data_IF_159897647058
#
_entry.id   IF_159897647058
#
_cell.length_a   1.000
_cell.length_b   1.000
_cell.length_c   1.000
_cell.angle_alpha   90.00
_cell.angle_beta   90.00
_cell.angle_gamma   90.00
#
_symmetry.space_group_name_H-M   'P 1'
#
loop_
_entity.id
_entity.type
_entity.pdbx_description
1 polymer ?
#
# COMPACT_ATOMS: atom_id res chain seq x y z
N UNK A 1 17.60 10.26 7.56
CA UNK A 1 17.21 9.33 8.66
C UNK A 1 16.61 10.66 9.58
N UNK A 2 16.89 11.70 10.15
CA UNK A 2 16.23 12.43 10.97
C UNK A 2 14.90 12.44 10.84
N UNK A 3 14.56 13.47 9.93
CA UNK A 3 13.59 13.74 9.30
C UNK A 3 12.46 12.37 8.94
N UNK A 4 13.22 11.33 8.43
CA UNK A 4 11.80 10.25 8.73
C UNK A 4 11.67 9.68 10.05
N UNK A 5 12.35 9.66 10.78
CA UNK A 5 12.09 9.46 12.18
C UNK A 5 11.47 10.06 12.74
N UNK A 6 11.40 11.66 12.54
CA UNK A 6 10.40 12.72 13.30
C UNK A 6 8.86 12.51 12.40
N UNK A 7 8.75 12.02 11.43
CA UNK A 7 7.37 11.98 10.42
C UNK A 7 6.82 10.80 10.93
N UNK A 8 7.49 9.64 11.65
CA UNK A 8 7.04 8.73 12.16
C UNK A 8 6.15 8.99 13.29
N UNK A 9 7.23 9.36 14.39
CA UNK A 9 6.76 10.29 15.75
C UNK A 9 5.43 10.99 15.12
N UNK A 10 5.65 12.05 14.17
CA UNK A 10 4.43 12.69 14.31
C UNK A 10 2.88 11.90 13.60
N UNK A 11 3.41 10.97 13.20
CA UNK A 11 2.32 10.31 12.44
C UNK A 11 1.95 9.08 13.96
N UNK A 12 2.82 9.40 14.61
CA UNK A 12 2.16 8.52 16.10
C UNK A 12 1.55 8.92 17.12
N UNK A 13 1.89 10.42 17.08
CA UNK A 13 0.62 10.99 18.38
C UNK A 13 -0.37 11.81 17.50
N UNK A 14 -0.30 11.55 16.22
CA UNK A 14 -2.02 11.92 15.76
C UNK A 14 -2.67 10.70 15.95
N UNK A 15 -2.00 9.80 15.62
CA UNK A 15 -3.15 8.16 15.80
C UNK A 15 -3.46 8.18 17.33
N UNK A 16 -3.15 8.52 18.39
CA UNK A 16 -3.15 8.54 19.63
C UNK A 16 -4.41 9.58 20.11
N UNK A 17 -3.90 10.70 19.66
CA UNK A 17 -5.16 11.77 19.62
C UNK A 17 -6.13 11.45 18.87
N UNK A 18 -6.25 10.97 17.62
CA UNK A 18 -7.46 10.52 17.11
C UNK A 18 -8.10 9.16 17.74
N UNK A 19 -7.64 8.44 18.30
CA UNK A 19 -8.33 7.44 19.13
C UNK A 19 -8.54 7.80 20.74
N UNK A 20 -7.94 8.84 21.03
CA UNK A 20 -8.10 9.45 22.43
C UNK A 20 -9.47 10.38 22.16
N UNK A 21 -9.92 10.88 20.79
CA UNK A 21 -10.78 11.61 20.60
C UNK A 21 -12.12 10.43 20.33
N UNK A 22 -12.16 9.25 20.33
CA UNK A 22 -13.18 8.06 19.74
C UNK A 22 -13.59 7.71 21.31
N UNK A 23 -12.67 7.78 21.98
CA UNK A 23 -12.82 7.10 23.16
C UNK A 23 -12.88 8.13 24.60
N UNK A 24 -12.87 9.20 24.74
CA UNK A 24 -13.14 10.17 25.55
C UNK A 24 -14.52 10.93 25.93
N UNK A 25 -14.40 10.18 27.65
CA UNK A 25 -15.76 10.42 28.12
C UNK A 25 -15.83 11.40 28.52
N UNK A 26 -15.27 13.04 28.59
CA UNK A 26 -15.51 14.02 28.85
C UNK A 26 -14.76 15.08 27.97
N UNK A 27 -15.51 16.43 28.44
CA UNK A 27 -14.99 17.65 27.39
C UNK A 27 -13.30 17.71 27.34
N UNK A 28 -12.69 17.67 28.59
CA UNK A 28 -11.07 18.11 28.83
C UNK A 28 -10.45 16.93 28.35
N UNK A 29 -10.57 15.87 28.32
CA UNK A 29 -10.02 14.73 27.38
C UNK A 29 -10.04 15.26 25.53
N UNK A 30 -11.24 15.33 25.97
CA UNK A 30 -11.35 16.07 24.16
C UNK A 30 -10.75 16.81 23.51
N UNK A 31 -10.50 18.12 24.54
CA UNK A 31 -10.32 19.49 24.07
C UNK A 31 -8.46 19.30 23.55
N UNK A 32 -8.34 18.27 24.90
CA UNK A 32 -6.32 17.81 25.26
C UNK A 32 -6.44 17.16 23.61
N UNK A 33 -7.10 16.20 23.13
CA UNK A 33 -6.29 15.64 22.18
C UNK A 33 -6.96 15.88 21.15
N UNK A 34 -7.70 17.14 20.77
CA UNK A 34 -8.06 18.21 19.36
C UNK A 34 -6.92 18.87 19.59
N UNK A 35 -5.96 19.29 20.76
CA UNK A 35 -5.04 19.88 20.58
C UNK A 35 -3.90 19.06 20.33
N UNK A 36 -3.59 18.06 20.56
CA UNK A 36 -2.79 17.31 20.23
C UNK A 36 -2.94 16.54 18.84
N UNK A 37 -3.81 16.26 18.69
CA UNK A 37 -4.33 16.36 17.04
C UNK A 37 -3.48 17.37 16.37
N UNK A 38 -4.05 19.04 16.84
CA UNK A 38 -3.69 19.98 15.88
C UNK A 38 -2.21 19.99 15.94
N UNK A 39 -1.19 19.87 16.87
CA UNK A 39 0.17 19.89 17.10
C UNK A 39 0.74 19.28 15.93
N UNK A 40 -0.17 17.89 16.09
CA UNK A 40 0.23 16.74 15.27
C UNK A 40 0.23 16.67 13.12
N UNK A 41 -0.72 17.95 12.77
CA UNK A 41 -1.27 18.04 11.80
C UNK A 41 -0.08 19.57 11.65
N UNK A 42 0.37 20.62 12.14
CA UNK A 42 1.27 21.54 11.92
C UNK A 42 2.65 20.51 12.18
N UNK A 43 3.06 19.98 12.78
CA UNK A 43 4.38 19.14 12.68
C UNK A 43 4.38 18.69 11.11
N UNK A 44 3.43 18.30 10.53
CA UNK A 44 3.05 17.41 9.68
C UNK A 44 3.25 17.98 7.97
N UNK A 45 2.56 19.16 8.69
CA UNK A 45 2.38 20.71 7.71
C UNK A 45 3.81 20.91 7.11
N UNK A 46 4.71 21.51 7.92
CA UNK A 46 6.28 21.60 8.13
C UNK A 46 7.27 20.51 7.36
N UNK A 47 7.05 19.09 7.52
CA UNK A 47 7.62 17.91 7.59
C UNK A 47 7.55 17.87 5.88
N UNK A 48 6.16 17.54 5.32
CA UNK A 48 5.79 17.33 4.17
C UNK A 48 5.68 18.72 3.20
N UNK A 49 5.97 20.01 3.50
CA UNK A 49 5.81 21.26 2.90
C UNK A 49 4.11 21.42 2.55
N UNK A 50 3.12 20.97 2.89
CA UNK A 50 2.26 21.41 2.47
C UNK A 50 1.55 22.22 3.51
N UNK A 51 0.34 22.76 3.04
CA UNK A 51 -0.56 23.67 4.00
C UNK A 51 -1.31 22.88 5.09
N UNK A 52 -1.67 23.63 5.95
CA UNK A 52 -2.26 23.38 7.24
C UNK A 52 -3.90 22.94 6.75
N UNK A 53 -4.50 23.69 5.61
CA UNK A 53 -5.75 23.39 5.67
C UNK A 53 -5.98 21.96 4.47
N UNK A 54 -5.41 21.85 3.31
CA UNK A 54 -4.73 20.69 3.04
C UNK A 54 -5.29 19.52 3.35
N UNK A 55 -4.04 19.35 4.87
CA UNK A 55 -3.91 18.36 5.67
C UNK A 55 -5.42 18.36 6.72
N UNK A 56 -5.62 19.49 7.07
CA UNK A 56 -6.82 19.33 7.66
C UNK A 56 -8.67 18.68 7.14
N UNK A 57 -8.83 19.04 5.53
CA UNK A 57 -9.04 18.56 4.32
C UNK A 57 -9.26 17.42 4.50
N UNK A 58 -8.02 16.90 4.69
CA UNK A 58 -7.54 15.33 3.79
C UNK A 58 -7.57 14.68 5.39
N UNK A 59 -7.49 15.30 6.43
CA UNK A 59 -8.12 13.93 7.92
C UNK A 59 -9.01 14.68 8.78
N UNK A 60 -10.07 14.90 8.03
CA UNK A 60 -11.19 15.32 8.48
C UNK A 60 -11.58 13.96 10.01
N UNK A 61 -12.08 14.49 11.09
CA UNK A 61 -12.53 13.75 12.28
C UNK A 61 -13.30 12.80 11.97
N UNK A 62 -12.47 11.30 11.88
CA UNK A 62 -12.83 10.30 11.69
C UNK A 62 -13.45 9.97 12.77
N UNK A 63 -14.63 9.35 12.88
CA UNK A 63 -15.21 9.12 14.42
C UNK A 63 -15.54 7.46 15.07
N UNK A 64 -14.31 7.20 14.36
CA UNK A 64 -13.75 5.53 14.40
C UNK A 64 -12.16 5.59 14.94
N UNK A 65 -12.06 4.47 15.14
CA UNK A 65 -10.41 4.18 15.68
C UNK A 65 -9.82 4.22 14.59
N UNK A 66 -8.56 5.32 14.42
CA UNK A 66 -7.71 5.16 13.31
C UNK A 66 -6.47 4.06 13.05
N UNK A 67 -6.64 3.25 11.63
CA UNK A 67 -6.23 2.00 11.43
C UNK A 67 -5.19 2.34 10.29
N UNK A 68 -4.28 1.34 10.26
CA UNK A 68 -3.19 1.31 8.83
C UNK A 68 -4.20 0.98 7.91
N UNK A 69 -3.85 1.86 6.51
CA UNK A 69 -4.40 1.40 5.07
C UNK A 69 -4.18 0.11 4.93
N UNK A 70 -4.62 -0.43 4.16
CA UNK A 70 -4.83 -1.92 3.78
C UNK A 70 -4.58 -1.85 2.09
N UNK A 71 -2.87 -1.85 1.82
CA UNK A 71 -2.98 -2.07 0.38
C UNK A 71 -2.70 -3.52 0.27
N UNK A 72 -3.16 -3.57 -1.69
CA UNK A 72 -3.48 -5.34 -1.75
C UNK A 72 -2.68 -5.19 -3.01
N UNK A 73 -1.49 -6.54 -3.40
CA UNK A 73 -0.97 -6.46 -4.56
C UNK A 73 -1.23 -8.04 -4.69
N UNK A 74 -1.03 -8.35 -6.81
CA UNK A 74 -1.43 -9.52 -7.09
C UNK A 74 -0.08 -10.37 -8.03
N UNK A 75 0.68 -11.13 -6.80
CA UNK A 75 2.01 -11.35 -7.98
C UNK A 75 1.40 -12.83 -8.70
N UNK A 76 1.77 -12.87 -10.03
CA UNK A 76 1.16 -13.09 -11.32
C UNK A 76 2.54 -13.73 -11.60
N UNK A 77 2.76 -15.47 -12.27
CA UNK A 77 3.82 -15.34 -13.00
C UNK A 77 2.94 -16.23 -14.17
N UNK A 78 3.73 -16.33 -15.24
CA UNK A 78 3.52 -17.11 -16.37
C UNK A 78 4.34 -18.26 -16.35
N UNK A 79 4.24 -19.34 -17.42
CA UNK A 79 4.71 -20.42 -17.44
C UNK A 79 6.32 -20.45 -17.60
N UNK A 80 7.52 -18.98 -18.00
CA UNK A 80 8.17 -18.71 -18.30
C UNK A 80 9.27 -18.50 -17.27
N UNK A 81 8.50 -17.92 -16.10
CA UNK A 81 8.79 -17.19 -14.73
C UNK A 81 8.66 -15.89 -15.03
N UNK A 82 8.28 -15.25 -15.58
CA UNK A 82 8.17 -13.79 -15.53
C UNK A 82 6.91 -13.13 -15.49
N UNK A 83 7.24 -12.47 -14.39
CA UNK A 83 6.31 -11.61 -13.62
C UNK A 83 5.03 -10.31 -14.20
N UNK A 84 4.06 -10.46 -13.82
CA UNK A 84 3.37 -9.98 -14.63
C UNK A 84 3.47 -8.32 -14.08
N UNK A 85 3.23 -7.45 -14.16
CA UNK A 85 3.80 -6.23 -13.93
C UNK A 85 3.05 -5.25 -14.79
N UNK A 86 2.34 -4.22 -14.46
CA UNK A 86 1.39 -3.03 -15.03
C UNK A 86 2.42 -1.65 -14.65
N UNK A 87 2.54 -0.40 -15.52
CA UNK A 87 3.17 0.45 -15.90
C UNK A 87 2.05 1.87 -15.07
N UNK A 88 2.06 2.39 -14.28
CA UNK A 88 1.20 3.61 -13.65
C UNK A 88 1.35 4.83 -14.43
N UNK A 89 0.55 5.53 -14.60
CA UNK A 89 0.51 6.78 -15.81
C UNK A 89 0.91 7.95 -14.35
N UNK A 90 0.97 8.17 -13.29
CA UNK A 90 1.22 8.66 -12.50
C UNK A 90 2.57 9.15 -12.53
N UNK A 91 3.42 8.28 -11.88
CA UNK A 91 5.10 8.24 -12.12
C UNK A 91 5.88 7.56 -13.35
N UNK A 92 4.81 6.98 -14.39
CA UNK A 92 5.32 6.09 -15.56
C UNK A 92 6.21 4.80 -15.09
N UNK A 93 6.25 4.37 -14.36
CA UNK A 93 7.28 3.40 -13.63
C UNK A 93 6.48 2.17 -13.38
N UNK A 94 6.71 0.97 -12.99
CA UNK A 94 5.99 -0.62 -12.63
C UNK A 94 5.86 -0.93 -11.42
N UNK A 95 4.95 -1.67 -11.40
CA UNK A 95 4.64 -1.96 -10.12
C UNK A 95 4.11 -3.84 -10.48
N UNK A 96 3.91 -4.75 -9.43
CA UNK A 96 2.70 -5.87 -9.61
C UNK A 96 1.20 -5.31 -9.23
N UNK A 97 0.40 -5.34 -9.95
CA UNK A 97 -0.82 -4.71 -10.17
C UNK A 97 -1.26 -4.54 -8.46
N UNK A 98 -2.38 -4.03 -7.91
CA UNK A 98 -2.67 -4.18 -6.71
C UNK A 98 -3.35 -2.25 -6.31
N UNK A 99 -4.12 -2.19 -5.47
CA UNK A 99 -4.04 -1.11 -5.08
C UNK A 99 -4.85 -1.06 -3.62
N UNK A 100 -5.57 0.18 -3.21
CA UNK A 100 -6.10 0.35 -1.72
C UNK A 100 -6.97 -0.95 -1.92
N UNK A 101 -7.48 -1.33 -0.50
CA UNK A 101 -8.47 -2.41 -0.19
C UNK A 101 -9.93 -1.34 -0.05
N UNK A 102 -10.37 -1.77 -1.11
CA UNK A 102 -11.84 -1.04 -1.07
C UNK A 102 -12.95 -1.73 0.47
N UNK A 103 -13.52 -0.40 0.84
CA UNK A 103 -14.98 -0.88 1.52
C UNK A 103 -16.11 -1.73 1.12
N UNK A 104 -15.91 -2.68 1.97
CA UNK A 104 -17.10 -3.94 1.56
C UNK A 104 -16.73 -5.10 0.34
N UNK A 105 -15.37 -5.08 0.51
CA UNK A 105 -15.03 -5.84 -0.80
C UNK A 105 -14.18 -6.78 0.45
N UNK A 106 -13.88 -8.27 -0.14
CA UNK A 106 -12.83 -8.97 0.67
C UNK A 106 -10.92 -8.61 -0.22
N UNK A 107 -10.54 -8.61 0.40
CA UNK A 107 -8.88 -8.37 0.26
C UNK A 107 -8.78 -9.13 -1.39
N UNK A 108 -9.56 -10.88 -1.43
CA UNK A 108 -9.46 -11.44 -2.47
C UNK A 108 -10.04 -10.88 -3.54
N UNK A 109 -11.46 -10.06 -3.63
CA UNK A 109 -12.02 -9.41 -4.49
C UNK A 109 -11.21 -8.71 -5.19
N UNK A 110 -10.51 -7.36 -3.80
CA UNK A 110 -10.03 -6.62 -4.60
C UNK A 110 -8.81 -6.39 -5.70
N UNK A 111 -7.91 -7.92 -5.23
CA UNK A 111 -6.50 -8.33 -5.77
C UNK A 111 -7.10 -8.64 -7.37
N UNK A 112 -8.28 -9.52 -7.13
CA UNK A 112 -7.93 -9.88 -8.58
C UNK A 112 -9.22 -8.96 -9.67
N UNK A 113 -10.19 -7.90 -9.26
CA UNK A 113 -10.44 -6.76 -9.40
C UNK A 113 -9.57 -5.61 -10.23
N UNK A 114 -7.99 -5.42 -9.57
CA UNK A 114 -7.21 -4.29 -9.95
C UNK A 114 -6.38 -5.52 -10.82
N UNK A 115 -6.35 -6.37 -10.66
CA UNK A 115 -5.28 -7.50 -11.78
C UNK A 115 -6.29 -7.17 -13.11
N UNK A 116 -7.61 -7.42 -13.08
CA UNK A 116 -8.10 -7.04 -14.28
C UNK A 116 -8.18 -5.89 -14.97
N UNK A 117 -8.67 -4.73 -13.97
CA UNK A 117 -8.35 -3.65 -14.36
C UNK A 117 -7.48 -3.10 -14.82
N UNK A 118 -6.47 -3.66 -14.67
CA UNK A 118 -4.78 -2.69 -14.94
C UNK A 118 -4.45 -3.73 -16.14
N UNK A 119 -4.41 -5.02 -16.10
CA UNK A 119 -3.57 -5.60 -17.10
C UNK A 119 -4.74 -6.83 -18.22
N UNK A 120 -5.82 -6.29 -17.88
CA UNK A 120 -6.98 -6.75 -18.99
C UNK A 120 -6.94 -9.20 -18.37
N UNK A 121 -6.53 -9.49 -17.89
CA UNK A 121 -6.22 -10.61 -17.36
C UNK A 121 -7.12 -11.02 -16.07
N UNK A 122 -7.86 -12.24 -16.44
CA UNK A 122 -8.69 -12.50 -14.99
C UNK A 122 -7.78 -13.78 -14.34
N UNK A 123 -8.02 -13.18 -12.99
CA UNK A 123 -7.18 -13.92 -12.25
C UNK A 123 -7.94 -14.89 -11.31
N UNK A 124 -7.95 -15.66 -10.27
CA UNK A 124 -8.06 -16.44 -9.17
C UNK A 124 -6.67 -16.06 -7.93
N UNK A 125 -6.97 -16.41 -7.05
CA UNK A 125 -5.93 -16.10 -5.54
C UNK A 125 -5.66 -17.28 -5.32
N UNK A 126 -4.56 -17.25 -5.59
CA UNK A 126 -3.92 -19.19 -5.22
C UNK A 126 -3.38 -19.04 -3.19
N UNK A 127 -2.95 -18.34 -3.11
CA UNK A 127 -2.66 -17.90 -1.47
C UNK A 127 -1.79 -16.93 -1.10
N UNK A 128 -2.00 -16.22 0.38
CA UNK A 128 -1.38 -15.08 0.68
C UNK A 128 0.21 -15.24 0.67
N UNK A 129 1.05 -14.85 0.27
CA UNK A 129 2.21 -14.64 -0.14
C UNK A 129 2.91 -14.21 1.70
N UNK A 130 2.92 -12.63 1.50
CA UNK A 130 3.34 -11.25 2.55
C UNK A 130 2.52 -10.54 3.08
N UNK A 131 2.81 -10.05 4.36
CA UNK A 131 1.85 -9.02 5.09
C UNK A 131 3.29 -8.26 5.24
N UNK A 132 3.09 -7.18 4.30
CA UNK A 132 4.39 -5.61 4.97
C UNK A 132 4.18 -4.69 5.68
N UNK A 133 4.53 -4.51 6.57
CA UNK A 133 4.54 -3.13 6.88
C UNK A 133 5.50 -2.14 6.14
N UNK A 134 4.86 -1.50 5.67
CA UNK A 134 5.58 -0.44 4.64
C UNK A 134 6.75 0.59 5.19
N UNK A 135 6.57 0.53 7.56
CA UNK A 135 7.44 1.24 7.68
C UNK A 135 9.28 0.34 7.80
N UNK A 136 8.62 -1.09 8.07
CA UNK A 136 9.92 -2.17 7.99
C UNK A 136 10.81 -1.79 6.17
N UNK A 137 10.22 -0.90 5.98
CA UNK A 137 11.24 -1.14 4.46
C UNK A 137 11.30 0.21 4.05
N UNK A 138 12.42 0.37 3.11
CA UNK A 138 13.26 1.57 2.65
C UNK A 138 12.25 2.26 1.68
N UNK A 139 10.50 1.96 1.77
CA UNK A 139 10.31 3.03 0.72
C UNK A 139 9.98 4.30 1.26
N UNK A 140 10.04 5.27 -0.33
CA UNK A 140 9.70 6.52 0.17
C UNK A 140 8.50 6.85 1.21
N UNK A 141 8.59 8.52 1.95
CA UNK A 141 7.95 8.22 2.93
C UNK A 141 6.42 9.06 2.45
N UNK A 142 5.45 8.31 3.71
CA UNK A 142 3.67 8.36 2.83
C UNK A 142 3.63 9.20 4.06
N UNK A 143 2.29 10.03 4.29
CA UNK A 143 1.43 10.21 5.44
C UNK A 143 0.78 9.48 6.12
N UNK A 144 0.52 7.96 5.70
CA UNK A 144 -0.12 6.88 6.55
C UNK A 144 1.06 6.02 6.86
N UNK A 145 0.13 5.68 7.60
CA UNK A 145 0.71 3.78 7.96
C UNK A 145 -0.02 2.61 7.15
N UNK A 146 0.70 1.58 6.45
CA UNK A 146 0.07 1.03 5.30
C UNK A 146 0.63 -0.11 5.61
N UNK A 147 -0.09 -1.28 5.62
CA UNK A 147 -0.06 -2.71 5.36
C UNK A 147 -0.65 -3.48 3.89
N UNK A 148 0.62 -3.94 3.81
CA UNK A 148 0.63 -3.99 2.17
C UNK A 148 0.36 -5.89 2.54
N UNK A 149 -0.95 -6.30 1.74
CA UNK A 149 -0.98 -7.77 1.35
C UNK A 149 -0.58 -8.29 0.15
N UNK A 150 0.28 -9.22 -0.15
CA UNK A 150 0.64 -9.15 -1.68
C UNK A 150 0.12 -11.14 -1.69
N UNK A 151 -0.88 -11.40 -2.32
CA UNK A 151 -1.39 -12.41 -3.07
C UNK A 151 -0.83 -13.07 -4.35
N UNK A 152 -0.50 -14.31 -3.89
CA UNK A 152 -0.23 -15.54 -5.09
C UNK A 152 -1.10 -15.40 -6.14
N UNK A 153 -1.53 -15.07 -7.22
CA UNK A 153 -2.89 -15.51 -7.98
C UNK A 153 -2.15 -16.21 -9.33
N UNK A 154 -3.33 -16.92 -10.10
CA UNK A 154 -2.78 -17.24 -11.05
C UNK A 154 -3.96 -16.86 -12.29
N UNK A 155 -3.04 -16.62 -13.52
CA UNK A 155 -4.42 -16.25 -14.82
C UNK A 155 -5.26 -17.51 -14.99
N UNK A 156 -6.92 -17.33 -15.29
CA UNK A 156 -7.60 -18.11 -15.70
C UNK A 156 -8.09 -17.97 -16.98
N UNK A 157 -7.99 -16.44 -17.84
CA UNK A 157 -8.30 -16.66 -18.92
C UNK A 157 -7.97 -14.89 -19.00
N UNK A 158 -8.11 -14.36 -20.16
CA UNK A 158 -7.93 -13.24 -20.57
C UNK A 158 -6.80 -12.67 -21.85
N UNK A 159 -6.71 -11.47 -22.08
CA UNK A 159 -5.31 -11.33 -22.88
C UNK A 159 -4.88 -9.73 -22.18
N UNK A 160 -3.55 -9.88 -22.46
CA UNK A 160 -2.69 -8.77 -21.79
C UNK A 160 -3.25 -7.44 -22.22
N UNK A 161 -3.65 -6.42 -21.81
CA UNK A 161 -4.11 -5.08 -22.18
C UNK A 161 -4.05 -3.98 -21.41
N UNK A 162 -3.97 -3.04 -21.33
CA UNK A 162 -3.43 -2.18 -19.96
C UNK A 162 -4.88 -1.65 -20.07
N UNK A 163 -5.75 -1.47 -18.66
CA UNK A 163 -6.62 -0.45 -18.39
C UNK A 163 -6.42 0.57 -18.73
N UNK A 164 -7.70 1.28 -18.76
CA UNK A 164 -7.51 2.93 -18.70
C UNK A 164 -6.40 3.70 -18.54
N UNK A 165 -6.62 3.80 -17.26
CA UNK A 165 -5.61 3.97 -16.66
C UNK A 165 -4.02 3.57 -16.22
N UNK A 166 -3.62 2.68 -16.88
CA UNK A 166 -2.44 1.81 -17.33
C UNK A 166 -1.60 2.28 -18.46
N UNK A 167 -0.72 2.92 -18.31
CA UNK A 167 0.43 3.12 -19.71
C UNK A 167 0.93 1.62 -20.02
N UNK A 168 0.69 1.07 -19.25
CA UNK A 168 1.45 -0.76 -20.25
C UNK A 168 0.92 -1.76 -18.77
N UNK A 169 1.21 -2.88 -19.56
CA UNK A 169 0.95 -4.15 -19.35
C UNK A 169 1.77 -5.11 -19.76
N UNK A 170 2.62 -5.55 -18.65
CA UNK A 170 3.90 -7.01 -19.52
C UNK A 170 4.05 -8.18 -18.20
N UNK A 171 4.77 -8.62 -19.06
CA UNK A 171 5.75 -9.62 -18.10
C UNK A 171 7.12 -9.15 -18.52
N UNK A 172 7.66 -9.40 -17.25
CA UNK A 172 9.19 -9.23 -16.90
C UNK A 172 9.94 -10.20 -16.27
N UNK A 173 11.43 -10.55 -16.68
CA UNK A 173 12.03 -11.57 -15.96
C UNK A 173 12.44 -10.70 -15.22
N UNK A 174 13.28 -11.48 -14.14
CA UNK A 174 13.75 -11.62 -12.49
C UNK A 174 14.63 -10.48 -12.96
N UNK A 175 15.59 -10.85 -13.80
CA UNK A 175 16.99 -10.42 -13.95
C UNK A 175 16.64 -9.51 -15.17
N UNK A 176 15.75 -8.83 -15.50
CA UNK A 176 15.79 -8.17 -16.27
C UNK A 176 14.08 -6.70 -16.07
N UNK A 177 13.57 -6.65 -14.39
CA UNK A 177 13.06 -5.99 -14.26
C UNK A 177 13.02 -4.35 -14.69
N UNK A 178 11.96 -3.75 -15.16
CA UNK A 178 12.04 -2.31 -15.55
C UNK A 178 12.31 -1.67 -14.61
N UNK A 179 11.83 0.01 -14.20
CA UNK A 179 12.06 0.87 -13.61
C UNK A 179 10.58 0.79 -12.62
N UNK A 180 11.18 0.40 -11.04
CA UNK A 180 10.25 0.26 -9.96
C UNK A 180 9.64 1.43 -9.97
N UNK A 181 8.43 1.43 -9.71
CA UNK A 181 7.56 2.44 -8.56
C UNK A 181 7.93 2.09 -7.09
N UNK A 182 9.50 2.73 -6.42
CA UNK A 182 10.04 2.18 -5.27
C UNK A 182 8.27 2.60 -4.06
N UNK A 183 7.56 3.19 -4.25
CA UNK A 183 6.41 3.68 -3.14
C UNK A 183 5.56 2.47 -3.04
N UNK A 184 5.46 1.69 -4.05
CA UNK A 184 4.16 1.00 -4.49
C UNK A 184 4.61 -0.59 -4.10
N UNK A 185 6.10 -1.33 -4.56
CA UNK A 185 6.78 -2.29 -4.32
C UNK A 185 8.56 -1.88 -4.35
N UNK A 186 9.47 -2.67 -3.70
CA UNK A 186 10.83 -3.04 -3.86
C UNK A 186 11.43 -4.30 -4.61
N UNK A 187 12.24 -3.95 -5.32
CA UNK A 187 13.02 -5.14 -5.38
C UNK A 187 12.95 -6.16 -4.71
N UNK A 188 13.74 -5.67 -3.53
CA UNK A 188 13.68 -6.75 -2.48
C UNK A 188 12.70 -7.34 -2.32
N UNK A 189 11.48 -7.44 -1.89
CA UNK A 189 10.08 -7.59 -2.10
C UNK A 189 9.92 -8.78 -3.07
N UNK A 190 10.14 -8.26 -4.43
CA UNK A 190 10.10 -8.50 -5.74
C UNK A 190 10.73 -10.35 -5.74
N UNK A 191 12.24 -9.94 -5.58
CA UNK A 191 12.85 -10.80 -5.19
C UNK A 191 12.60 -12.24 -4.40
N UNK A 192 12.18 -11.65 -3.00
CA UNK A 192 11.96 -12.40 -2.20
C UNK A 192 10.34 -13.31 -2.20
N UNK A 193 9.14 -12.30 -2.81
CA UNK A 193 8.42 -13.06 -3.60
C UNK A 193 8.50 -14.12 -4.48
N UNK A 194 9.27 -13.53 -5.65
CA UNK A 194 9.69 -15.09 -6.44
C UNK A 194 10.41 -16.20 -6.39
N UNK A 195 11.27 -16.18 -4.75
CA UNK A 195 11.67 -17.21 -4.56
C UNK A 195 11.07 -18.13 -3.98
N UNK A 196 9.77 -17.15 -3.01
CA UNK A 196 8.79 -18.68 -2.77
C UNK A 196 8.31 -19.05 -3.05
N UNK A 197 8.03 -18.54 -4.53
CA UNK A 197 7.05 -18.95 -5.60
C UNK A 197 7.73 -20.37 -6.08
N UNK A 198 9.01 -20.09 -6.63
CA UNK A 198 9.96 -20.70 -7.46
C UNK A 198 10.40 -22.25 -6.63
N UNK A 199 10.74 -22.01 -4.99
CA UNK A 199 11.30 -22.76 -4.13
C UNK A 199 9.74 -23.77 -3.60
N UNK A 200 8.83 -23.05 -3.60
CA UNK A 200 7.20 -23.74 -3.82
C UNK A 200 7.23 -23.78 -2.08
N UNK A 201 8.04 -22.08 -1.73
CA UNK A 201 7.92 -22.47 0.06
C UNK A 201 5.94 -21.69 0.25
N UNK A 202 5.58 -22.34 1.28
CA UNK A 202 4.40 -22.58 1.44
C UNK A 202 4.21 -21.49 3.10
N UNK A 203 5.50 -21.13 3.41
CA UNK A 203 5.12 -20.01 4.59
C UNK A 203 4.93 -18.90 4.07
N UNK A 204 4.56 -17.86 5.09
CA UNK A 204 3.48 -16.67 4.63
C UNK A 204 4.64 -15.56 5.41
N UNK A 205 5.68 -14.79 4.25
CA UNK A 205 6.08 -13.61 5.27
C UNK A 205 5.20 -12.67 6.01
N UNK A 206 5.72 -12.53 7.23
CA UNK A 206 4.78 -11.18 7.83
C UNK A 206 6.42 -10.19 8.38
N UNK A 207 6.20 -8.98 8.30
CA UNK A 207 7.34 -8.07 9.71
C UNK A 207 7.12 -7.93 10.53
#
# INVERSE_FOLDING_TARGET
MKEYQNLELIKRIKALADTGLVYAKDDYDKERYEELRGISLELLSNVSDQPLTMLNDFFMPERDYPTAKVDVRGFVMNDKNEILMAKEQIDGHWTIPGGWADVGYTPSEVVTKEIEEETGLSCSVVRLLAIYDKRMHPHPPQPFYVYKLVFLCKVENGGLKPGFDMAGAAFYRIDDLPELSKDRILESQINQLYNMVIENDKNVHFD
#
